data_IF_131825116426
#
_entry.id   IF_131825116426
#
_cell.length_a   1.000
_cell.length_b   1.000
_cell.length_c   1.000
_cell.angle_alpha   90.00
_cell.angle_beta   90.00
_cell.angle_gamma   90.00
#
_symmetry.space_group_name_H-M   'P 1'
#
loop_
_entity.id
_entity.type
_entity.pdbx_description
1 polymer ?
#
# COMPACT_ATOMS: atom_id res chain seq x y z
N UNK A 1 35.99 9.38 -5.85
CA UNK A 1 35.53 8.60 -6.09
C UNK A 1 34.41 7.83 -6.03
N UNK A 2 32.92 8.64 -5.40
CA UNK A 2 32.17 8.57 -6.12
C UNK A 2 31.14 7.33 -7.26
N UNK A 3 31.61 6.29 -7.21
CA UNK A 3 31.34 5.17 -8.37
C UNK A 3 30.40 4.13 -7.70
N UNK A 4 30.03 4.19 -6.75
CA UNK A 4 28.69 3.09 -5.73
C UNK A 4 27.67 3.54 -5.42
N UNK A 5 27.14 4.85 -5.31
CA UNK A 5 26.01 5.40 -5.20
C UNK A 5 25.03 6.05 -6.02
N UNK A 6 25.33 6.03 -7.80
CA UNK A 6 24.64 5.53 -8.23
C UNK A 6 23.60 4.96 -9.24
N UNK A 7 24.83 3.57 -8.69
CA UNK A 7 23.12 2.43 -9.39
C UNK A 7 22.19 2.01 -8.11
N UNK A 8 22.44 2.84 -6.62
CA UNK A 8 21.13 2.40 -6.40
C UNK A 8 20.01 3.78 -6.64
N UNK A 9 20.54 4.38 -6.96
CA UNK A 9 19.55 5.44 -7.71
C UNK A 9 18.78 5.42 -9.20
N UNK A 10 19.94 4.87 -9.54
CA UNK A 10 18.98 4.41 -11.07
C UNK A 10 17.91 3.27 -11.14
N UNK A 11 18.29 2.39 -10.56
CA UNK A 11 17.31 1.05 -10.33
C UNK A 11 16.15 1.83 -9.57
N UNK A 12 15.31 3.04 -9.14
CA UNK A 12 14.58 3.35 -8.37
C UNK A 12 13.28 3.82 -9.21
N UNK A 13 14.04 4.21 -10.58
CA UNK A 13 13.33 5.15 -11.16
C UNK A 13 12.97 4.48 -12.40
N UNK A 14 12.74 3.63 -12.77
CA UNK A 14 12.81 2.83 -13.95
C UNK A 14 11.20 2.29 -13.81
N UNK A 15 10.42 2.14 -12.80
CA UNK A 15 9.27 1.29 -12.26
C UNK A 15 8.51 1.90 -11.96
N UNK A 16 8.52 3.46 -12.65
CA UNK A 16 6.92 3.98 -12.07
C UNK A 16 5.72 4.01 -12.97
N UNK A 17 5.97 3.50 -14.27
CA UNK A 17 5.02 4.03 -15.47
C UNK A 17 4.62 2.88 -16.75
N UNK A 18 4.57 1.50 -15.60
CA UNK A 18 3.84 0.37 -16.12
C UNK A 18 3.13 -0.31 -14.65
N UNK A 19 3.40 0.22 -13.60
CA UNK A 19 2.74 -0.80 -12.58
C UNK A 19 1.65 -0.90 -11.76
N UNK A 20 0.86 0.18 -12.59
CA UNK A 20 -0.42 0.38 -11.81
C UNK A 20 -1.51 0.22 -11.82
N UNK A 21 -1.67 -1.63 -12.54
CA UNK A 21 -2.92 -2.69 -13.05
C UNK A 21 -2.75 -3.76 -11.85
N UNK A 22 -0.78 -3.59 -11.77
CA UNK A 22 -0.41 -5.19 -10.90
C UNK A 22 -0.16 -4.99 -9.43
N UNK A 23 -0.38 -3.84 -8.71
CA UNK A 23 0.17 -3.71 -7.40
C UNK A 23 -0.77 -4.03 -6.21
N UNK A 24 -2.01 -4.23 -7.12
CA UNK A 24 -3.31 -4.31 -5.78
C UNK A 24 -2.99 -5.47 -5.05
N UNK A 25 -2.45 -6.68 -5.45
CA UNK A 25 -2.53 -7.77 -4.21
C UNK A 25 -0.95 -7.51 -3.36
N UNK A 26 -0.54 -6.52 -3.87
CA UNK A 26 0.73 -6.76 -3.30
C UNK A 26 0.40 -5.24 -1.76
N UNK A 27 -0.40 -3.89 -2.44
CA UNK A 27 -1.37 -2.86 -1.60
C UNK A 27 -2.19 -3.95 -0.59
N UNK A 28 -2.58 -4.82 -0.60
CA UNK A 28 -3.37 -5.44 0.21
C UNK A 28 -2.90 -6.10 0.92
N UNK A 29 -1.72 -7.08 0.78
CA UNK A 29 -1.10 -7.57 1.44
C UNK A 29 -0.19 -6.45 2.63
N UNK A 30 0.27 -5.27 1.78
CA UNK A 30 0.81 -4.44 2.94
C UNK A 30 -0.09 -4.17 4.44
N UNK A 31 -1.35 -3.84 3.59
CA UNK A 31 -2.30 -2.99 4.45
C UNK A 31 -2.74 -4.23 5.69
N UNK A 32 -2.98 -5.49 4.73
CA UNK A 32 -2.99 -6.73 5.79
C UNK A 32 -1.85 -7.10 6.50
N UNK A 33 -0.81 -6.65 6.58
CA UNK A 33 0.28 -7.11 7.21
C UNK A 33 0.27 -5.59 8.48
N UNK A 34 -0.14 -4.66 7.98
CA UNK A 34 0.15 -3.30 8.89
C UNK A 34 -1.11 -3.16 9.74
N UNK A 35 -2.43 -3.63 9.81
CA UNK A 35 -3.77 -3.38 9.79
C UNK A 35 -4.57 -5.21 9.94
N UNK A 36 -3.47 -6.30 10.87
CA UNK A 36 -4.03 -7.45 11.16
C UNK A 36 -5.74 -7.77 11.80
N UNK A 37 -6.07 -6.63 12.29
CA UNK A 37 -7.14 -6.69 13.12
C UNK A 37 -8.59 -6.38 12.09
N UNK A 38 -7.91 -5.81 10.73
CA UNK A 38 -9.10 -5.43 9.47
C UNK A 38 -9.36 -6.61 9.18
N UNK A 39 -10.70 -6.88 8.43
CA UNK A 39 -11.43 -7.79 7.75
C UNK A 39 -10.82 -7.65 6.33
N UNK A 40 -10.84 -8.72 5.69
CA UNK A 40 -10.03 -8.46 4.35
C UNK A 40 -11.15 -7.33 3.42
N UNK A 41 -11.99 -7.92 3.05
CA UNK A 41 -13.30 -6.83 2.39
C UNK A 41 -12.64 -5.39 2.49
N UNK A 42 -12.44 -4.90 4.13
CA UNK A 42 -12.03 -3.63 4.22
C UNK A 42 -10.76 -3.30 3.74
N UNK A 43 -9.95 -4.29 3.87
CA UNK A 43 -8.25 -4.19 3.23
C UNK A 43 -8.98 -4.03 1.77
N UNK A 44 -9.33 -4.92 0.74
CA UNK A 44 -9.38 -4.76 -0.83
C UNK A 44 -10.00 -3.08 -0.92
N UNK A 45 -11.09 -2.65 -0.07
CA UNK A 45 -11.55 -1.13 -0.32
C UNK A 45 -10.88 -0.34 0.16
N UNK A 46 -10.40 -0.60 1.61
CA UNK A 46 -8.87 0.48 1.21
C UNK A 46 -7.83 0.53 0.73
N UNK A 47 -7.46 -0.65 0.36
CA UNK A 47 -6.49 -0.55 -1.04
C UNK A 47 -6.82 -0.28 -2.70
N UNK A 48 -8.39 -0.31 -2.86
CA UNK A 48 -9.09 0.72 -4.00
C UNK A 48 -9.42 1.87 -3.92
N UNK A 49 -9.74 2.54 -2.93
CA UNK A 49 -9.48 3.81 -2.48
C UNK A 49 -8.54 4.72 -2.64
N UNK A 50 -7.58 3.73 -2.27
CA UNK A 50 -6.40 4.53 -2.05
C UNK A 50 -5.14 3.86 -3.60
N UNK A 51 -5.69 3.71 -4.40
CA UNK A 51 -4.97 3.11 -5.65
C UNK A 51 -4.34 4.17 -5.80
N UNK A 52 -4.27 5.50 -6.11
CA UNK A 52 -3.24 6.61 -6.49
C UNK A 52 -2.00 6.52 -5.41
N UNK A 53 -1.60 6.00 -4.60
CA UNK A 53 -0.72 5.54 -3.35
C UNK A 53 -0.54 4.30 -3.78
N UNK A 54 -0.87 3.16 -4.25
CA UNK A 54 0.17 1.93 -4.71
C UNK A 54 1.43 2.25 -5.26
N UNK A 55 1.70 3.14 -5.47
CA UNK A 55 3.22 2.83 -6.06
C UNK A 55 4.21 3.68 -4.49
N UNK A 56 3.61 4.23 -3.62
CA UNK A 56 4.08 4.92 -2.08
C UNK A 56 3.29 4.23 -1.30
N UNK A 57 4.27 3.23 -0.61
CA UNK A 57 4.04 2.53 0.47
C UNK A 57 3.47 3.08 1.53
N UNK A 58 4.17 4.53 1.95
CA UNK A 58 3.90 5.01 3.30
C UNK A 58 2.80 5.79 2.65
N UNK A 59 2.50 6.36 2.06
CA UNK A 59 1.47 7.02 1.42
C UNK A 59 0.00 5.91 1.63
N UNK A 60 0.04 4.86 0.93
CA UNK A 60 -0.61 3.68 1.23
C UNK A 60 -1.18 3.11 2.75
N UNK A 61 -0.27 3.41 3.10
CA UNK A 61 -0.35 2.65 4.58
C UNK A 61 -1.11 4.29 5.72
N UNK A 62 -0.86 5.65 5.29
CA UNK A 62 -1.74 6.46 5.71
C UNK A 62 -2.50 6.79 5.38
N UNK A 63 -3.07 6.29 3.65
CA UNK A 63 -4.56 6.62 3.43
C UNK A 63 -5.31 5.55 3.93
N UNK A 64 -4.77 4.01 3.87
CA UNK A 64 -5.95 2.97 3.85
C UNK A 64 -5.91 2.58 5.21
N UNK A 65 -4.54 3.17 6.06
CA UNK A 65 -4.77 3.46 7.61
C UNK A 65 -5.76 4.11 8.22
N UNK A 66 -5.48 5.44 7.52
CA UNK A 66 -6.96 6.37 7.89
C UNK A 66 -8.19 6.21 7.53
N UNK A 67 -8.32 4.89 6.56
CA UNK A 67 -10.21 4.72 5.90
C UNK A 67 -10.11 4.07 6.89
N UNK A 68 -9.10 2.97 7.30
CA UNK A 68 -10.04 1.77 7.93
C UNK A 68 -10.04 2.06 9.22
N UNK A 69 -9.51 2.82 10.10
CA UNK A 69 -9.47 4.04 11.59
C UNK A 69 -10.69 4.53 11.66
N UNK A 70 -11.56 5.14 10.02
CA UNK A 70 -12.75 5.98 10.45
C UNK A 70 -13.52 4.40 10.43
N UNK A 71 -13.36 3.47 9.68
CA UNK A 71 -14.33 2.52 9.63
C UNK A 71 -14.17 1.41 10.52
N UNK A 72 -13.15 1.48 11.61
CA UNK A 72 -13.07 0.03 12.23
C UNK A 72 -13.96 -0.59 12.74
N UNK A 73 -14.80 0.29 13.59
CA UNK A 73 -16.56 -0.05 14.00
C UNK A 73 -16.99 -1.81 12.82
N UNK A 74 -17.25 -1.36 11.76
CA UNK A 74 -17.41 -2.55 10.40
C UNK A 74 -16.57 -3.12 9.93
N UNK A 75 -15.05 -3.01 9.73
CA UNK A 75 -13.84 -3.32 9.25
C UNK A 75 -13.16 -4.07 10.39
N UNK A 76 -13.55 -4.41 11.77
CA UNK A 76 -12.63 -5.22 12.85
C UNK A 76 -13.45 -6.63 12.37
N UNK A 77 -12.15 -7.22 12.24
CA UNK A 77 -12.61 -9.07 12.17
C UNK A 77 -13.18 -9.23 13.21
N UNK A 78 -14.56 -9.90 13.41
CA UNK A 78 -15.34 -10.67 13.77
C UNK A 78 -14.59 -11.45 14.15
N UNK A 79 -13.60 -11.82 15.66
CA UNK A 79 -13.35 -13.16 16.21
C UNK A 79 -14.50 -13.90 16.96
#
# INVERSE_FOLDING_TARGET
MFARSFLVVLGLVVIANIATANNFPQAVQTLSSAYPWANMNCIYQAANICMIHWSNQQQLLFCGGSWLQRNKGQCMKSG
#
